data_IF_887347364988
#
_entry.id   IF_887347364988
#
_cell.length_a   1.000
_cell.length_b   1.000
_cell.length_c   1.000
_cell.angle_alpha   90.00
_cell.angle_beta   90.00
_cell.angle_gamma   90.00
#
_symmetry.space_group_name_H-M   'P 1'
#
loop_
_entity.id
_entity.type
_entity.pdbx_description
1 polymer ?
#
# COMPACT_ATOMS: atom_id res chain seq x y z
N UNK A 1 -2.01 9.42 7.20
CA UNK A 1 -2.97 9.33 5.47
C UNK A 1 -4.08 8.56 5.72
N UNK A 2 -5.40 9.45 5.30
CA UNK A 2 -6.16 8.88 4.92
C UNK A 2 -7.21 8.37 3.70
N UNK A 3 -8.42 8.14 3.70
CA UNK A 3 -9.35 8.13 2.33
C UNK A 3 -9.33 9.39 1.74
N UNK A 4 -9.61 10.25 2.35
CA UNK A 4 -10.04 11.48 1.77
C UNK A 4 -9.19 12.65 1.00
N UNK A 5 -7.86 12.22 1.37
CA UNK A 5 -6.59 12.85 0.95
C UNK A 5 -6.61 12.42 0.34
N UNK A 6 -6.20 10.60 -0.01
CA UNK A 6 -5.72 10.33 -1.42
C UNK A 6 -7.13 10.23 -2.54
N UNK A 7 -8.03 10.49 -2.33
CA UNK A 7 -9.00 10.87 -3.06
C UNK A 7 -8.84 12.12 -3.86
N UNK A 8 -8.33 13.37 -3.39
CA UNK A 8 -8.02 14.16 -3.52
C UNK A 8 -6.58 14.60 -4.12
N UNK A 9 -6.17 13.21 -4.23
CA UNK A 9 -4.47 13.20 -4.68
C UNK A 9 -4.88 12.47 -6.00
N UNK A 10 -6.03 12.37 -6.58
CA UNK A 10 -6.15 11.27 -7.54
C UNK A 10 -5.83 9.74 -7.40
N UNK A 11 -5.66 9.33 -6.23
CA UNK A 11 -5.00 7.53 -6.11
C UNK A 11 -6.13 6.90 -5.80
N UNK A 12 -6.81 7.32 -5.31
CA UNK A 12 -8.24 6.18 -5.03
C UNK A 12 -9.40 7.20 -6.13
N UNK A 13 -10.37 6.12 -6.00
CA UNK A 13 -11.70 6.37 -6.49
C UNK A 13 -12.72 5.90 -5.80
N UNK A 14 -13.60 6.52 -4.82
CA UNK A 14 -14.74 6.83 -4.29
C UNK A 14 -16.60 6.28 -5.13
N UNK A 15 -16.67 5.02 -5.02
CA UNK A 15 -18.07 4.75 -5.60
C UNK A 15 -19.41 4.79 -4.75
N UNK A 16 -21.00 5.49 -4.62
CA UNK A 16 -21.32 5.29 -3.44
C UNK A 16 -22.19 4.25 -4.51
N UNK A 17 -22.82 3.11 -3.64
CA UNK A 17 -24.15 2.29 -4.60
C UNK A 17 -25.04 3.07 -3.27
N UNK A 18 -26.28 3.44 -3.87
CA UNK A 18 -27.42 3.62 -3.55
C UNK A 18 -28.60 2.28 -3.33
N UNK A 19 -27.60 1.25 -2.77
CA UNK A 19 -28.72 -0.36 -2.54
C UNK A 19 -28.95 -0.20 -1.03
N UNK A 20 -29.84 -1.22 -0.60
CA UNK A 20 -29.63 -1.40 0.76
C UNK A 20 -29.15 -2.90 0.83
N UNK A 21 -28.19 -2.96 1.60
CA UNK A 21 -27.79 -1.61 2.43
C UNK A 21 -26.78 -0.80 1.95
N UNK A 22 -26.43 0.36 2.19
CA UNK A 22 -25.84 1.50 1.74
C UNK A 22 -24.52 1.50 1.81
N UNK A 23 -23.91 0.92 0.56
CA UNK A 23 -22.25 0.69 0.88
C UNK A 23 -21.26 1.87 -0.18
N UNK A 24 -20.19 1.80 0.91
CA UNK A 24 -18.88 2.86 -0.08
C UNK A 24 -18.13 2.05 -0.90
N UNK A 25 -17.47 1.80 -1.73
CA UNK A 25 -16.16 0.97 -2.45
C UNK A 25 -15.31 2.44 -2.70
N UNK A 26 -13.86 1.84 -2.43
CA UNK A 26 -12.76 2.08 -2.90
C UNK A 26 -11.44 1.45 -3.86
N UNK A 27 -11.40 2.07 -4.66
CA UNK A 27 -10.47 1.29 -5.98
C UNK A 27 -9.44 2.39 -6.35
N UNK A 28 -8.58 1.79 -6.60
CA UNK A 28 -7.03 2.68 -7.16
C UNK A 28 -8.17 3.08 -8.50
N UNK A 29 -7.41 4.68 -8.78
CA UNK A 29 -7.32 4.96 -10.12
C UNK A 29 -6.00 4.36 -10.31
N UNK A 30 -6.07 4.68 -12.37
CA UNK A 30 -4.73 4.15 -13.26
C UNK A 30 -3.59 5.20 -12.36
N UNK A 31 -4.02 6.39 -12.03
CA UNK A 31 -2.87 7.20 -11.51
C UNK A 31 -2.19 6.39 -10.19
N UNK A 32 -3.13 5.72 -9.46
CA UNK A 32 -2.82 5.19 -7.90
C UNK A 32 -2.16 3.69 -8.50
N UNK A 33 -2.28 3.02 -9.42
CA UNK A 33 -1.92 1.73 -10.21
C UNK A 33 -1.03 1.90 -10.14
N UNK A 34 -0.40 3.32 -10.96
CA UNK A 34 0.67 3.37 -11.52
C UNK A 34 2.38 3.57 -10.42
N UNK A 35 1.47 4.10 -8.99
CA UNK A 35 2.58 4.07 -7.34
C UNK A 35 2.79 2.57 -7.62
N UNK A 36 2.51 1.71 -7.85
CA UNK A 36 3.04 0.40 -7.47
C UNK A 36 4.55 -0.14 -7.60
N UNK A 37 4.91 0.50 -9.12
CA UNK A 37 6.27 0.14 -9.14
C UNK A 37 7.43 0.55 -8.54
N UNK A 38 6.92 2.35 -7.35
CA UNK A 38 7.31 2.76 -7.02
C UNK A 38 7.57 2.49 -5.57
N UNK A 39 6.47 1.77 -5.14
CA UNK A 39 6.01 1.36 -3.70
C UNK A 39 6.96 -0.27 -3.76
N UNK A 40 6.64 -0.94 -4.94
CA UNK A 40 7.91 -2.47 -4.47
C UNK A 40 8.89 -1.82 -4.37
N UNK A 41 9.43 -0.84 -5.31
CA UNK A 41 11.22 -0.08 -5.19
C UNK A 41 11.43 -0.09 -3.63
N UNK A 42 10.79 0.83 -3.30
CA UNK A 42 10.46 1.07 -1.47
C UNK A 42 11.15 -0.21 -0.76
N UNK A 43 9.79 -1.18 -1.05
CA UNK A 43 10.48 -2.59 -0.48
C UNK A 43 11.15 -3.26 -0.78
N UNK A 44 11.95 -3.40 -1.45
CA UNK A 44 12.84 -3.97 -2.05
C UNK A 44 14.26 -3.21 -1.86
N UNK A 45 14.45 -1.78 -1.49
CA UNK A 45 15.50 -0.93 -0.62
C UNK A 45 15.54 -1.28 0.68
N UNK A 46 14.25 -1.38 1.30
CA UNK A 46 13.99 -1.31 2.69
C UNK A 46 14.27 -2.71 3.06
N UNK A 47 14.47 -3.93 2.39
CA UNK A 47 14.25 -5.34 2.71
C UNK A 47 16.11 -5.08 2.86
N UNK A 48 16.72 -4.74 1.29
CA UNK A 48 18.17 -4.92 1.40
C UNK A 48 18.58 -4.13 2.38
N UNK A 49 18.56 -3.19 3.18
CA UNK A 49 18.92 -2.58 4.06
C UNK A 49 18.59 -3.33 5.57
N UNK A 50 17.88 -3.87 5.96
CA UNK A 50 17.69 -4.43 6.91
C UNK A 50 18.48 -6.00 6.95
N UNK A 51 19.30 -6.43 5.10
CA UNK A 51 19.98 -7.39 5.35
C UNK A 51 21.39 -6.73 5.56
N UNK A 52 21.93 -5.77 4.84
CA UNK A 52 22.95 -5.02 5.29
C UNK A 52 23.26 -4.78 6.47
N UNK A 53 22.68 -4.32 7.83
CA UNK A 53 22.49 -4.18 9.01
C UNK A 53 22.17 -5.15 9.73
N UNK A 54 22.13 -6.34 9.30
CA UNK A 54 21.95 -7.65 9.78
C UNK A 54 23.66 -8.64 9.74
N UNK A 55 24.17 -8.16 8.79
CA UNK A 55 25.24 -8.48 8.62
C UNK A 55 26.11 -7.63 9.28
N UNK A 56 26.43 -6.50 9.59
CA UNK A 56 26.73 -5.31 10.35
C UNK A 56 26.66 -6.06 11.89
N UNK A 57 25.72 -6.93 12.39
CA UNK A 57 25.85 -7.46 13.39
C UNK A 57 24.55 -6.70 14.13
N UNK A 58 23.92 -6.05 14.09
CA UNK A 58 22.40 -4.86 14.58
C UNK A 58 21.81 -6.39 14.82
N UNK A 59 20.83 -6.60 15.70
CA UNK A 59 19.95 -7.14 15.94
C UNK A 59 18.44 -6.46 15.87
N UNK A 60 17.90 -6.89 15.02
CA UNK A 60 16.43 -6.46 13.67
C UNK A 60 15.73 -7.29 13.48
N UNK A 61 14.76 -7.13 14.32
CA UNK A 61 13.44 -8.10 14.06
C UNK A 61 12.34 -7.18 13.48
N UNK A 62 11.78 -7.89 12.09
CA UNK A 62 10.46 -7.46 11.29
C UNK A 62 9.54 -7.81 11.91
N UNK A 63 8.71 -6.62 12.41
CA UNK A 63 7.65 -6.63 13.22
C UNK A 63 6.23 -7.54 12.68
N UNK A 64 6.24 -7.36 10.75
CA UNK A 64 5.51 -7.92 10.06
C UNK A 64 5.86 -8.53 8.67
N UNK A 65 6.64 -9.07 8.92
CA UNK A 65 7.59 -9.77 7.56
C UNK A 65 6.39 -10.37 6.29
N UNK A 66 4.95 -9.95 6.65
CA UNK A 66 4.18 -11.79 5.88
C UNK A 66 2.77 -10.50 5.62
N UNK A 67 2.90 -8.87 5.70
CA UNK A 67 2.10 -7.71 5.32
C UNK A 67 1.77 -7.95 4.24
N UNK A 68 1.02 -8.98 3.51
CA UNK A 68 0.41 -8.76 1.59
C UNK A 68 0.04 -7.56 1.34
N UNK A 69 0.46 -6.45 2.02
CA UNK A 69 -0.53 -5.26 2.07
C UNK A 69 -1.58 -5.51 1.47
N UNK A 70 -1.59 -3.66 0.88
CA UNK A 70 -3.46 -3.97 0.10
C UNK A 70 -3.43 -4.84 -0.97
N UNK A 71 -4.37 -6.36 -0.87
CA UNK A 71 -5.03 -7.09 -1.69
C UNK A 71 -6.06 -6.60 -2.51
N UNK A 72 -5.51 -5.90 -3.83
CA UNK A 72 -6.48 -5.56 -4.59
C UNK A 72 -7.05 -6.70 -5.28
N UNK A 73 -8.46 -7.44 -4.91
CA UNK A 73 -9.38 -7.90 -5.90
C UNK A 73 -9.32 -7.45 -7.42
N UNK A 74 -8.99 -8.59 -8.06
CA UNK A 74 -9.31 -8.42 -9.58
C UNK A 74 -10.32 -7.53 -9.85
#
# INVERSE_FOLDING_TARGET
MNLRELEKAGIIHREVYNEVPLRVEYSLTERGRSLRHILESMSDWGTKLIEERREAGEDIEILAPNDKGLRIKD
#
